data_IF_917039672315
#
_entry.id   IF_917039672315
#
_cell.length_a   1.000
_cell.length_b   1.000
_cell.length_c   1.000
_cell.angle_alpha   90.00
_cell.angle_beta   90.00
_cell.angle_gamma   90.00
#
_symmetry.space_group_name_H-M   'P 1'
#
loop_
_entity.id
_entity.type
_entity.pdbx_description
1 polymer ?
#
# COMPACT_ATOMS: atom_id res chain seq x y z
N UNK A 1 7.16 13.08 -72.97
CA UNK A 1 7.80 13.83 -73.27
C UNK A 1 8.19 14.57 -72.25
N UNK A 2 9.23 13.83 -71.28
CA UNK A 2 10.61 14.33 -70.86
C UNK A 2 10.35 15.88 -70.48
N UNK A 3 10.94 16.05 -69.15
CA UNK A 3 12.33 16.81 -68.30
C UNK A 3 12.24 16.96 -66.66
N UNK A 4 12.58 16.05 -66.35
CA UNK A 4 14.41 15.45 -65.74
C UNK A 4 14.95 17.16 -66.08
N UNK A 5 15.43 17.64 -65.17
CA UNK A 5 16.59 18.45 -64.72
C UNK A 5 17.61 17.79 -63.39
N UNK A 6 18.66 16.84 -63.68
CA UNK A 6 19.85 16.92 -62.78
C UNK A 6 20.07 17.59 -62.03
N UNK A 7 20.70 17.31 -60.50
CA UNK A 7 21.76 17.13 -59.48
C UNK A 7 22.94 18.16 -60.60
N UNK A 8 23.71 19.31 -59.31
CA UNK A 8 25.09 19.75 -59.33
C UNK A 8 25.70 19.46 -57.83
N UNK A 9 26.56 18.83 -57.55
CA UNK A 9 27.70 18.36 -56.42
C UNK A 9 28.18 19.77 -56.21
N UNK A 10 29.00 20.37 -55.10
CA UNK A 10 30.23 20.55 -54.92
C UNK A 10 30.57 20.79 -53.76
N UNK A 11 31.92 20.44 -53.16
CA UNK A 11 32.06 19.68 -52.02
C UNK A 11 32.84 21.25 -51.44
N UNK A 12 33.06 21.53 -50.23
CA UNK A 12 34.17 22.18 -49.13
C UNK A 12 34.02 21.57 -47.72
N UNK A 13 35.68 20.58 -47.81
CA UNK A 13 36.27 20.43 -46.05
C UNK A 13 36.24 21.38 -45.52
N UNK A 14 36.14 21.62 -43.67
CA UNK A 14 37.13 21.05 -43.03
C UNK A 14 37.01 21.28 -41.59
N UNK A 15 37.46 20.57 -40.80
CA UNK A 15 37.12 20.54 -39.07
C UNK A 15 36.54 19.88 -38.12
N UNK A 16 36.68 18.34 -37.83
CA UNK A 16 37.29 18.38 -36.79
C UNK A 16 37.04 18.77 -35.26
N UNK A 17 36.11 17.60 -34.71
CA UNK A 17 37.17 16.70 -33.69
C UNK A 17 35.73 16.13 -32.60
N UNK A 18 35.81 14.73 -32.88
CA UNK A 18 35.50 13.79 -31.58
C UNK A 18 34.18 13.82 -30.53
N UNK A 19 33.44 13.30 -30.91
CA UNK A 19 32.12 12.65 -29.78
C UNK A 19 32.83 10.84 -29.06
N UNK A 20 32.29 10.10 -28.48
CA UNK A 20 33.03 10.23 -26.92
C UNK A 20 33.27 8.48 -26.55
N UNK A 21 34.35 8.45 -25.91
CA UNK A 21 34.76 6.87 -25.75
C UNK A 21 33.92 6.44 -24.64
N UNK A 22 33.11 4.63 -25.01
CA UNK A 22 32.83 3.76 -24.37
C UNK A 22 33.79 2.89 -24.12
N UNK A 23 33.98 2.54 -23.04
CA UNK A 23 34.61 0.78 -22.40
C UNK A 23 35.98 1.35 -22.86
N UNK A 24 36.96 0.69 -21.30
CA UNK A 24 37.33 0.16 -20.66
C UNK A 24 38.23 -0.51 -20.18
N UNK A 25 39.15 -0.46 -19.28
CA UNK A 25 40.19 -1.36 -18.93
C UNK A 25 40.38 -1.58 -17.71
N UNK A 26 40.48 -2.91 -17.16
CA UNK A 26 41.14 -3.38 -16.21
C UNK A 26 42.71 -3.38 -16.14
N UNK A 27 42.79 -2.72 -14.50
CA UNK A 27 44.46 -2.78 -14.19
C UNK A 27 44.52 -3.99 -13.57
N UNK A 28 45.59 -5.16 -13.88
CA UNK A 28 46.22 -6.27 -13.48
C UNK A 28 47.33 -5.89 -12.63
N UNK A 29 47.66 -7.21 -11.64
CA UNK A 29 48.44 -6.72 -10.39
C UNK A 29 49.54 -6.92 -10.80
N UNK A 30 50.66 -6.39 -10.16
CA UNK A 30 52.31 -6.86 -9.87
C UNK A 30 52.40 -7.53 -8.90
N UNK A 31 53.46 -8.51 -8.71
CA UNK A 31 53.91 -9.66 -8.06
C UNK A 31 55.38 -9.81 -7.55
N UNK A 32 55.73 -10.32 -6.64
CA UNK A 32 57.04 -10.96 -6.62
C UNK A 32 58.53 -10.11 -6.24
N UNK A 33 59.15 -10.69 -5.30
CA UNK A 33 59.75 -11.90 -4.24
C UNK A 33 59.65 -11.85 -2.83
N UNK A 34 59.52 -12.89 -2.29
CA UNK A 34 59.55 -13.68 -0.69
C UNK A 34 60.89 -14.33 -0.23
N UNK A 35 61.46 -13.93 0.59
CA UNK A 35 62.13 -14.76 1.66
C UNK A 35 62.78 -14.39 2.82
N UNK A 36 62.94 -15.08 4.05
CA UNK A 36 63.77 -15.83 4.44
C UNK A 36 63.12 -16.26 5.79
N UNK A 37 62.98 -17.31 6.45
CA UNK A 37 62.43 -18.02 7.68
C UNK A 37 63.78 -17.90 9.02
N UNK A 38 62.99 -17.97 10.47
CA UNK A 38 63.19 -18.17 11.72
C UNK A 38 64.75 -18.19 12.56
N UNK A 39 64.85 -18.08 13.97
CA UNK A 39 63.69 -18.51 15.12
C UNK A 39 63.97 -17.71 16.58
N UNK A 40 62.98 -18.30 16.67
CA UNK A 40 62.53 -18.61 18.60
C UNK A 40 63.38 -17.42 19.44
N UNK A 41 62.92 -16.99 20.51
CA UNK A 41 63.24 -16.67 21.52
C UNK A 41 62.25 -17.07 23.09
N UNK A 42 62.21 -18.06 23.76
CA UNK A 42 61.24 -18.36 24.93
C UNK A 42 61.58 -16.86 26.04
N UNK A 43 60.89 -16.41 26.96
CA UNK A 43 60.95 -15.73 28.14
C UNK A 43 59.50 -16.02 28.77
N UNK A 44 60.02 -16.24 30.55
CA UNK A 44 59.29 -17.05 30.64
C UNK A 44 57.80 -15.86 31.76
N UNK A 45 57.20 -16.57 32.50
CA UNK A 45 55.61 -16.51 33.26
C UNK A 45 57.02 -15.54 34.37
N UNK A 46 55.76 -14.64 34.93
CA UNK A 46 55.42 -14.22 35.70
C UNK A 46 54.40 -13.51 36.62
N UNK A 47 53.90 -13.83 37.71
CA UNK A 47 52.30 -13.93 38.06
C UNK A 47 51.40 -12.59 38.13
N UNK A 48 50.31 -12.70 38.41
CA UNK A 48 48.70 -12.06 38.32
C UNK A 48 48.94 -10.60 39.47
N UNK A 49 48.22 -9.90 39.65
CA UNK A 49 47.74 -9.11 40.79
C UNK A 49 45.90 -9.53 40.51
N UNK A 50 45.05 -10.04 41.67
CA UNK A 50 43.84 -10.31 41.54
C UNK A 50 43.00 -9.49 41.34
N UNK A 51 42.13 -9.61 40.37
CA UNK A 51 41.12 -8.42 39.86
C UNK A 51 40.13 -8.42 40.91
N UNK A 52 39.54 -7.51 41.55
CA UNK A 52 38.66 -7.44 42.54
C UNK A 52 37.34 -7.51 41.47
N UNK A 53 36.24 -8.31 41.85
CA UNK A 53 34.95 -8.32 41.14
C UNK A 53 34.01 -7.39 41.52
N UNK A 54 33.90 -6.51 41.21
CA UNK A 54 32.56 -5.51 41.59
C UNK A 54 31.64 -5.99 41.72
N UNK A 55 30.76 -6.62 42.34
CA UNK A 55 29.44 -6.64 42.10
C UNK A 55 28.14 -5.64 41.37
N UNK A 56 28.28 -5.73 39.79
CA UNK A 56 27.53 -4.84 38.96
C UNK A 56 25.86 -4.94 39.61
N UNK A 57 25.17 -4.16 40.07
CA UNK A 57 23.94 -4.48 40.50
C UNK A 57 22.71 -4.22 38.97
N UNK A 58 22.00 -5.51 38.19
CA UNK A 58 21.19 -5.87 37.76
C UNK A 58 20.01 -4.36 37.66
N UNK A 59 19.86 -4.02 36.89
CA UNK A 59 18.36 -3.41 37.01
C UNK A 59 17.51 -3.95 36.49
N UNK A 60 16.58 -4.16 37.28
CA UNK A 60 14.82 -5.38 36.84
C UNK A 60 14.44 -4.17 36.15
N UNK A 61 14.72 -4.65 34.79
CA UNK A 61 13.75 -3.59 33.76
C UNK A 61 12.18 -3.94 34.14
N UNK A 62 11.71 -2.48 33.95
CA UNK A 62 10.26 -2.76 34.93
C UNK A 62 9.49 -2.94 33.08
N UNK A 63 8.70 -4.40 33.24
CA UNK A 63 7.61 -4.50 31.96
C UNK A 63 7.06 -3.52 31.66
N UNK A 64 7.18 -3.16 30.10
CA UNK A 64 6.57 -2.64 29.32
C UNK A 64 5.22 -2.44 29.07
N UNK A 65 4.34 -1.62 29.74
CA UNK A 65 2.88 -2.15 29.73
C UNK A 65 2.09 -2.52 28.34
N UNK A 66 2.08 -3.64 28.03
CA UNK A 66 1.50 -4.06 26.76
C UNK A 66 -0.26 -3.74 27.04
N UNK A 67 0.02 -2.62 26.31
CA UNK A 67 -2.23 -2.33 26.42
C UNK A 67 -3.16 -3.53 25.48
N UNK A 68 -2.85 -4.78 26.25
CA UNK A 68 -3.82 -5.34 26.07
C UNK A 68 -5.43 -5.13 25.93
N UNK A 69 -6.06 -4.80 24.81
CA UNK A 69 -7.29 -4.22 24.80
C UNK A 69 -8.85 -5.07 25.60
N UNK A 70 -9.08 -3.90 26.48
CA UNK A 70 -10.34 -4.24 27.36
C UNK A 70 -11.09 -4.73 26.36
N UNK A 71 -11.82 -5.76 26.66
CA UNK A 71 -12.67 -6.53 26.18
C UNK A 71 -13.71 -5.38 25.34
N UNK A 72 -14.17 -5.66 23.79
CA UNK A 72 -15.25 -5.01 23.54
C UNK A 72 -16.44 -5.54 23.98
N UNK A 73 -17.09 -4.35 24.36
CA UNK A 73 -18.79 -4.65 24.73
C UNK A 73 -19.21 -5.34 23.02
N UNK A 74 -20.37 -6.55 23.41
CA UNK A 74 -20.51 -6.86 22.45
C UNK A 74 -21.03 -6.46 21.10
N UNK A 75 -19.95 -5.80 20.49
CA UNK A 75 -19.66 -5.16 18.81
C UNK A 75 -20.12 -6.61 18.27
N UNK A 76 -20.57 -6.57 16.97
CA UNK A 76 -21.13 -7.70 16.12
C UNK A 76 -19.48 -8.36 16.02
N UNK A 77 -19.62 -9.59 15.66
CA UNK A 77 -18.06 -10.43 15.61
C UNK A 77 -18.04 -9.83 14.54
N UNK A 78 -16.85 -8.61 14.10
CA UNK A 78 -16.15 -8.52 12.90
C UNK A 78 -15.01 -9.93 12.56
N UNK A 79 -15.19 -11.07 11.62
CA UNK A 79 -14.56 -12.31 11.63
C UNK A 79 -13.49 -12.00 9.96
N UNK A 80 -14.12 -10.82 8.83
CA UNK A 80 -14.28 -10.91 8.33
C UNK A 80 -13.87 -9.08 7.82
N UNK A 81 -12.88 -8.76 7.08
CA UNK A 81 -12.23 -7.58 6.63
C UNK A 81 -12.37 -7.58 4.80
N UNK A 82 -12.93 -6.59 4.44
CA UNK A 82 -13.10 -6.50 2.55
C UNK A 82 -12.36 -5.20 2.31
N UNK A 83 -11.46 -5.01 1.55
CA UNK A 83 -10.85 -3.82 1.45
C UNK A 83 -11.16 -3.34 -0.25
N UNK A 84 -11.77 -2.31 -0.27
CA UNK A 84 -11.76 -2.24 -1.69
C UNK A 84 -11.31 -0.69 -2.20
N UNK A 85 -10.45 -0.38 -3.14
CA UNK A 85 -9.60 0.50 -3.40
C UNK A 85 -9.98 0.79 -5.13
N UNK A 86 -10.57 1.76 -5.12
CA UNK A 86 -11.11 2.29 -6.66
C UNK A 86 -9.68 3.26 -6.81
N UNK A 87 -9.04 3.17 -7.77
CA UNK A 87 -7.68 3.49 -8.10
C UNK A 87 -7.92 5.09 -8.54
N UNK A 88 -7.25 5.98 -7.80
CA UNK A 88 -7.62 6.98 -8.71
C UNK A 88 -8.71 7.77 -8.43
N UNK A 89 -10.22 7.37 -7.40
CA UNK A 89 -11.29 7.57 -7.35
C UNK A 89 -10.78 8.40 -6.07
N UNK A 90 -11.44 10.34 -6.86
CA UNK A 90 -11.66 11.72 -6.32
C UNK A 90 -13.05 11.15 -5.36
N UNK A 91 -12.90 12.11 -4.27
CA UNK A 91 -14.04 11.94 -3.11
C UNK A 91 -15.08 12.62 -3.65
N UNK A 92 -14.96 13.79 -4.35
CA UNK A 92 -15.83 14.39 -5.29
C UNK A 92 -16.67 14.24 -6.17
N UNK A 93 -15.88 13.39 -6.86
CA UNK A 93 -16.58 12.40 -7.93
C UNK A 93 -17.77 11.66 -7.40
N UNK A 94 -17.74 11.23 -5.77
CA UNK A 94 -18.78 10.44 -5.35
C UNK A 94 -19.92 11.11 -5.68
N UNK A 95 -19.86 12.67 -4.96
CA UNK A 95 -21.19 13.21 -5.56
C UNK A 95 -22.06 13.62 -7.12
N UNK A 96 -20.66 13.40 -7.98
CA UNK A 96 -20.76 13.88 -9.21
C UNK A 96 -21.57 13.10 -9.81
N UNK A 97 -21.15 11.56 -9.51
CA UNK A 97 -21.56 9.96 -10.28
C UNK A 97 -22.68 9.39 -9.30
N UNK A 98 -24.17 9.11 -9.92
CA UNK A 98 -24.55 8.47 -9.24
C UNK A 98 -24.54 6.68 -8.90
N UNK A 99 -24.01 6.45 -7.62
CA UNK A 99 -23.57 5.57 -6.74
C UNK A 99 -24.17 4.71 -5.99
N UNK A 100 -25.29 4.38 -6.00
CA UNK A 100 -26.16 4.11 -4.92
C UNK A 100 -25.78 2.90 -4.23
N UNK A 101 -25.12 2.02 -4.96
CA UNK A 101 -24.51 0.87 -3.83
C UNK A 101 -23.41 1.68 -2.57
N UNK A 102 -22.25 2.66 -3.20
CA UNK A 102 -21.25 3.17 -2.33
C UNK A 102 -21.89 4.42 -1.45
N UNK A 103 -23.26 4.71 -1.77
CA UNK A 103 -24.09 5.81 -1.21
C UNK A 103 -24.58 4.99 0.45
N UNK A 104 -24.95 4.13 -0.04
CA UNK A 104 -26.14 3.14 0.81
C UNK A 104 -24.40 2.86 2.12
N UNK A 105 -23.49 2.77 1.47
CA UNK A 105 -22.52 2.25 2.09
C UNK A 105 -22.34 3.43 3.61
N UNK A 106 -22.28 4.86 2.97
CA UNK A 106 -21.86 5.47 3.20
C UNK A 106 -22.78 6.13 4.19
N UNK A 107 -24.44 6.23 4.25
CA UNK A 107 -25.24 6.40 4.62
C UNK A 107 -25.39 4.99 6.06
N UNK A 108 -25.43 3.75 6.11
CA UNK A 108 -25.01 2.71 6.95
C UNK A 108 -23.78 3.26 8.12
N UNK A 109 -22.77 3.70 7.42
CA UNK A 109 -21.60 3.70 8.60
C UNK A 109 -20.51 5.22 8.34
N UNK A 110 -19.68 5.09 8.45
CA UNK A 110 -19.06 6.04 8.68
C UNK A 110 -18.02 6.12 7.56
N UNK A 111 -17.93 7.69 6.93
CA UNK A 111 -16.96 7.89 5.75
C UNK A 111 -16.27 9.49 6.14
N UNK A 112 -14.97 9.54 5.52
CA UNK A 112 -14.43 10.48 5.87
C UNK A 112 -13.94 11.56 4.43
N UNK A 113 -15.53 12.44 3.92
CA UNK A 113 -15.41 12.98 2.69
C UNK A 113 -14.33 14.16 2.59
N UNK A 114 -13.86 15.05 3.37
CA UNK A 114 -12.92 15.44 3.65
C UNK A 114 -11.81 15.41 3.99
N UNK A 115 -11.21 14.55 5.01
CA UNK A 115 -10.09 14.29 5.91
C UNK A 115 -9.38 13.82 5.36
N UNK A 116 -9.45 12.52 4.83
CA UNK A 116 -9.03 11.21 4.73
C UNK A 116 -7.70 11.57 3.36
N UNK A 117 -6.56 11.36 3.19
CA UNK A 117 -5.19 11.69 2.11
C UNK A 117 -4.18 10.73 2.02
N UNK A 118 -4.23 10.39 1.00
CA UNK A 118 -2.56 9.75 0.58
C UNK A 118 -1.54 10.14 1.16
N UNK A 119 -0.67 9.38 0.32
CA UNK A 119 0.85 9.83 0.64
C UNK A 119 1.26 11.08 0.03
N UNK A 120 2.53 11.61 0.08
CA UNK A 120 3.26 12.64 -0.33
C UNK A 120 3.50 12.48 -1.85
N UNK A 121 3.59 11.51 -2.27
CA UNK A 121 4.11 10.67 -3.71
C UNK A 121 2.36 9.57 -3.91
N UNK A 122 1.89 10.92 -4.38
CA UNK A 122 0.17 9.79 -4.68
C UNK A 122 0.45 9.04 -5.67
N UNK A 123 1.36 8.16 -5.86
CA UNK A 123 1.13 7.19 -7.40
C UNK A 123 0.71 5.41 -6.76
N UNK A 124 0.46 5.05 -7.77
CA UNK A 124 -0.55 3.54 -6.74
C UNK A 124 0.33 2.90 -6.39
N UNK A 125 1.71 2.35 -7.17
CA UNK A 125 2.06 1.02 -5.97
C UNK A 125 2.78 2.15 -4.97
N UNK A 126 3.24 2.90 -4.49
CA UNK A 126 3.58 3.45 -3.33
C UNK A 126 2.75 3.35 -2.55
N UNK A 127 1.68 4.24 -2.76
CA UNK A 127 0.09 4.80 -1.84
C UNK A 127 -0.61 3.25 -1.48
N UNK A 128 -0.58 2.19 -2.32
CA UNK A 128 -1.14 1.08 -1.89
C UNK A 128 -0.01 -0.04 -1.14
N UNK A 129 1.56 0.36 -1.00
CA UNK A 129 1.94 -0.47 -0.35
C UNK A 129 1.84 0.39 0.92
N UNK A 130 2.13 1.63 1.34
CA UNK A 130 1.86 2.16 2.88
C UNK A 130 0.31 1.84 3.14
N UNK A 131 -0.99 1.83 2.11
CA UNK A 131 -2.16 1.66 2.26
C UNK A 131 -2.66 -0.17 3.47
N UNK A 132 -1.58 -0.98 2.48
CA UNK A 132 -1.58 -1.89 2.76
C UNK A 132 -0.70 -2.49 4.07
N UNK A 133 0.64 -2.17 4.50
CA UNK A 133 1.26 -2.21 5.10
C UNK A 133 1.03 -1.32 6.33
N UNK A 134 0.61 -0.35 6.57
CA UNK A 134 0.15 0.55 7.53
C UNK A 134 1.71 1.78 7.66
N UNK A 135 2.80 1.63 6.77
CA UNK A 135 4.48 2.18 6.74
C UNK A 135 4.18 3.16 5.97
N UNK A 136 5.31 3.91 5.96
CA UNK A 136 5.46 4.82 5.15
C UNK A 136 6.68 4.17 4.28
N UNK A 137 6.36 4.84 2.77
CA UNK A 137 7.95 4.47 1.91
C UNK A 137 9.43 4.47 2.00
N UNK A 138 9.39 5.30 2.76
CA UNK A 138 11.44 4.84 3.74
C UNK A 138 11.11 3.79 3.45
N UNK A 139 10.20 3.06 4.64
CA UNK A 139 10.25 1.93 5.34
C UNK A 139 9.85 0.78 4.48
N UNK A 140 9.01 0.45 3.74
CA UNK A 140 8.19 -0.45 3.14
C UNK A 140 9.08 -0.12 1.67
N UNK A 141 8.98 0.76 1.51
CA UNK A 141 10.40 0.65 0.15
C UNK A 141 9.95 0.62 -1.22
N UNK A 142 8.24 0.56 -1.44
CA UNK A 142 7.77 0.58 -3.01
C UNK A 142 8.01 2.45 -3.19
N UNK A 143 9.09 2.35 -3.82
CA UNK A 143 8.76 4.18 -3.80
C UNK A 143 8.94 4.33 -5.51
N UNK A 144 8.65 3.47 -6.54
CA UNK A 144 8.48 3.40 -7.37
C UNK A 144 7.37 3.11 -8.24
N UNK A 145 6.38 3.59 -9.13
CA UNK A 145 5.16 3.38 -9.69
C UNK A 145 5.11 2.17 -10.86
N UNK A 146 6.48 1.35 -10.31
CA UNK A 146 6.78 0.37 -11.64
C UNK A 146 7.07 -0.89 -10.82
N UNK A 147 7.09 -2.50 -11.46
CA UNK A 147 6.89 -3.66 -10.44
C UNK A 147 8.37 -4.40 -11.89
N UNK A 148 9.35 -4.43 -10.94
CA UNK A 148 10.17 -5.54 -11.60
C UNK A 148 10.35 -6.44 -10.59
N UNK A 149 10.83 -7.31 -10.87
CA UNK A 149 11.02 -8.72 -9.73
C UNK A 149 11.80 -8.73 -9.03
N UNK A 150 13.02 -8.23 -9.51
CA UNK A 150 14.52 -7.74 -9.21
C UNK A 150 14.26 -6.78 -7.68
N UNK A 151 13.03 -5.92 -7.62
CA UNK A 151 12.66 -4.47 -6.62
C UNK A 151 12.18 -5.76 -5.44
N UNK A 152 11.77 -7.28 -5.39
CA UNK A 152 11.33 -7.70 -4.35
C UNK A 152 9.58 -6.95 -4.40
N UNK A 153 9.38 -7.38 -2.83
CA UNK A 153 8.15 -6.95 -2.23
C UNK A 153 8.22 -5.49 -1.66
N UNK A 154 6.79 -5.19 -0.69
CA UNK A 154 7.14 -4.39 0.27
C UNK A 154 7.56 -4.71 1.26
N UNK A 155 8.32 -4.26 1.95
CA UNK A 155 9.34 -4.28 3.36
C UNK A 155 8.00 -4.18 4.28
N UNK A 156 8.62 -4.71 5.64
CA UNK A 156 8.10 -4.56 7.13
C UNK A 156 6.98 -5.65 6.70
N UNK A 157 6.08 -5.82 8.21
CA UNK A 157 4.92 -6.60 8.38
C UNK A 157 3.52 -5.72 8.12
N UNK A 158 3.05 -6.33 6.99
CA UNK A 158 1.82 -6.01 6.90
C UNK A 158 0.78 -6.82 7.48
N UNK A 159 -0.37 -6.34 6.67
CA UNK A 159 -1.82 -6.68 7.15
C UNK A 159 -2.09 -8.08 7.10
N UNK A 160 -1.13 -8.36 5.55
CA UNK A 160 -1.59 -10.00 4.72
C UNK A 160 -0.89 -11.16 5.64
N UNK A 161 0.80 -10.13 6.33
CA UNK A 161 1.35 -10.83 7.15
C UNK A 161 0.47 -11.33 8.09
N UNK A 162 -0.13 -10.51 9.02
CA UNK A 162 -0.89 -10.54 10.15
C UNK A 162 -1.78 -11.41 9.97
N UNK A 163 -2.74 -11.31 9.13
CA UNK A 163 -3.48 -11.37 8.80
C UNK A 163 -3.50 -13.68 8.72
N UNK A 164 -2.29 -13.86 7.72
CA UNK A 164 -1.89 -15.22 7.36
C UNK A 164 -1.53 -16.16 8.44
N UNK A 165 -0.35 -15.48 9.54
CA UNK A 165 0.14 -15.65 10.60
C UNK A 165 -1.16 -16.19 11.89
N UNK A 166 -2.08 -15.37 12.12
CA UNK A 166 -3.04 -15.95 12.58
C UNK A 166 -4.33 -16.93 12.02
N UNK A 167 -3.44 -17.66 11.08
CA UNK A 167 -4.52 -18.81 9.99
C UNK A 167 -5.20 -18.20 9.80
N UNK A 168 -5.99 -16.64 9.40
CA UNK A 168 -6.78 -16.25 8.15
C UNK A 168 -6.46 -15.97 7.17
N UNK A 169 -7.61 -17.01 5.97
CA UNK A 169 -7.54 -17.53 4.79
C UNK A 169 -7.44 -15.56 3.81
N UNK A 170 -5.68 -15.58 2.97
CA UNK A 170 -6.11 -14.31 2.75
C UNK A 170 -6.40 -14.13 1.34
N UNK A 171 -6.77 -13.13 0.76
CA UNK A 171 -7.27 -13.09 -0.66
C UNK A 171 -6.70 -11.24 -1.56
N UNK A 172 -6.23 -11.07 -2.82
CA UNK A 172 -5.85 -9.97 -3.23
C UNK A 172 -6.11 -10.21 -4.64
N UNK A 173 -6.88 -9.47 -5.23
CA UNK A 173 -8.15 -9.49 -6.40
C UNK A 173 -7.41 -8.05 -6.73
N UNK A 174 -6.70 -8.01 -8.32
CA UNK A 174 -6.19 -6.38 -8.89
C UNK A 174 -6.37 -6.21 -9.91
N UNK A 175 -6.53 -5.45 -9.91
CA UNK A 175 -6.19 -4.66 -11.99
C UNK A 175 -5.23 -4.14 -12.06
N UNK A 176 -3.87 -4.26 -12.15
CA UNK A 176 -2.78 -4.25 -12.12
C UNK A 176 -1.43 -4.98 -12.03
N UNK A 177 -1.16 -5.52 -12.32
CA UNK A 177 0.32 -6.54 -12.40
C UNK A 177 0.96 -5.93 -11.40
N UNK A 178 1.46 -4.85 -11.49
CA UNK A 178 2.34 -4.27 -10.25
C UNK A 178 1.89 -4.09 -8.84
N UNK A 179 0.92 -4.67 -8.53
CA UNK A 179 0.22 -4.91 -7.20
C UNK A 179 0.62 -6.30 -6.89
N UNK A 180 1.25 -7.08 -7.43
CA UNK A 180 2.10 -8.20 -7.10
C UNK A 180 3.15 -7.93 -5.97
N UNK A 181 3.67 -6.69 -5.93
CA UNK A 181 4.80 -5.97 -5.07
C UNK A 181 4.52 -5.85 -3.69
N UNK A 182 3.01 -5.89 -3.56
CA UNK A 182 2.34 -5.39 -2.08
C UNK A 182 2.67 -6.03 -0.80
N UNK A 183 2.37 -7.30 -1.10
CA UNK A 183 2.59 -8.28 -0.06
C UNK A 183 3.42 -9.36 -0.53
N UNK A 184 3.92 -10.25 0.09
CA UNK A 184 4.76 -11.56 -0.17
C UNK A 184 4.17 -13.13 -0.73
N UNK A 185 4.15 -14.05 -1.87
CA UNK A 185 3.80 -14.48 -2.46
C UNK A 185 2.96 -15.55 -1.21
N UNK A 186 3.83 -15.83 -0.08
CA UNK A 186 3.62 -16.75 1.03
C UNK A 186 2.42 -16.15 1.80
N UNK A 187 1.72 -15.05 1.88
CA UNK A 187 1.10 -14.42 2.83
C UNK A 187 -0.02 -14.09 1.99
N UNK A 188 -0.33 -14.33 0.88
CA UNK A 188 -1.20 -14.04 -0.09
C UNK A 188 -2.22 -15.40 -0.86
N UNK A 189 -2.67 -16.09 -0.15
CA UNK A 189 -3.19 -17.71 -0.11
C UNK A 189 -3.97 -17.53 -1.23
N UNK A 190 -4.72 -16.50 -2.18
CA UNK A 190 -5.45 -16.05 -3.30
C UNK A 190 -4.68 -15.07 -3.94
N UNK A 191 -3.78 -15.04 -5.10
CA UNK A 191 -3.63 -13.47 -5.76
C UNK A 191 -4.02 -13.76 -7.01
N UNK A 192 -4.96 -12.78 -7.66
CA UNK A 192 -5.82 -12.80 -9.12
C UNK A 192 -5.40 -11.87 -10.00
N UNK A 193 -4.82 -11.42 -10.91
CA UNK A 193 -5.00 -10.08 -11.60
C UNK A 193 -6.11 -10.14 -12.72
N UNK A 194 -7.32 -9.35 -12.47
CA UNK A 194 -8.23 -9.18 -13.70
C UNK A 194 -8.78 -7.59 -14.19
N UNK A 195 -8.74 -7.64 -15.13
CA UNK A 195 -8.61 -5.89 -15.55
C UNK A 195 -10.36 -6.00 -16.22
N UNK A 196 -10.70 -4.61 -15.55
CA UNK A 196 -12.21 -4.80 -15.57
C UNK A 196 -12.67 -4.49 -14.58
N UNK A 197 -13.90 -3.61 -14.40
CA UNK A 197 -14.60 -3.94 -13.06
C UNK A 197 -15.66 -5.28 -13.07
N UNK A 198 -16.58 -5.52 -14.79
CA UNK A 198 -16.94 -6.73 -14.49
C UNK A 198 -16.29 -8.30 -14.29
N UNK A 199 -15.23 -8.01 -14.36
CA UNK A 199 -14.15 -9.49 -14.53
C UNK A 199 -13.50 -8.95 -12.81
N UNK A 200 -13.06 -8.64 -12.40
CA UNK A 200 -13.15 -8.29 -10.43
C UNK A 200 -14.06 -8.64 -10.25
N UNK A 201 -15.40 -8.11 -10.46
CA UNK A 201 -16.63 -8.42 -9.56
C UNK A 201 -16.97 -9.98 -9.77
N UNK A 202 -16.84 -10.96 -10.60
CA UNK A 202 -16.67 -12.43 -10.82
C UNK A 202 -15.38 -12.74 -10.32
N UNK A 203 -14.71 -12.69 -10.27
CA UNK A 203 -13.98 -13.41 -9.48
C UNK A 203 -13.58 -12.80 -8.17
N UNK A 204 -14.22 -11.61 -7.29
CA UNK A 204 -14.55 -11.55 -6.33
C UNK A 204 -15.82 -12.20 -5.81
N UNK A 205 -16.83 -12.50 -6.13
CA UNK A 205 -17.93 -13.25 -6.25
C UNK A 205 -17.95 -14.55 -6.24
N UNK A 206 -16.83 -15.14 -7.13
CA UNK A 206 -16.45 -16.76 -7.00
C UNK A 206 -15.97 -17.06 -5.69
N UNK A 207 -14.75 -16.09 -5.73
CA UNK A 207 -13.63 -16.13 -3.90
C UNK A 207 -14.67 -15.75 -2.67
N UNK A 208 -15.52 -15.34 -2.63
CA UNK A 208 -16.67 -14.56 -1.20
C UNK A 208 -17.26 -16.38 -1.31
N UNK A 209 -18.11 -17.23 -2.37
CA UNK A 209 -18.43 -18.20 -2.37
C UNK A 209 -17.26 -19.43 -1.93
N UNK A 210 -16.02 -19.23 -1.75
CA UNK A 210 -14.59 -20.10 -1.48
C UNK A 210 -14.41 -19.61 -0.35
N UNK A 211 -14.88 -18.40 0.34
CA UNK A 211 -14.60 -18.32 1.63
C UNK A 211 -13.03 -17.15 1.91
N UNK A 212 -13.16 -16.34 2.85
CA UNK A 212 -11.96 -15.32 2.76
C UNK A 212 -12.09 -14.99 4.40
N UNK A 213 -10.85 -14.54 5.06
CA UNK A 213 -11.05 -13.63 6.27
C UNK A 213 -10.50 -12.32 5.67
N UNK A 214 -9.69 -11.94 5.05
CA UNK A 214 -9.14 -10.83 4.78
C UNK A 214 -9.12 -10.35 3.27
N UNK A 215 -9.66 -9.77 2.55
CA UNK A 215 -9.69 -9.44 0.90
C UNK A 215 -9.35 -7.95 0.83
N UNK A 216 -8.55 -8.00 -0.27
CA UNK A 216 -8.09 -6.51 -1.00
C UNK A 216 -8.60 -6.95 -2.40
N UNK A 217 -9.69 -5.71 -2.90
CA UNK A 217 -10.04 -5.74 -3.99
C UNK A 217 -10.01 -4.28 -5.05
N UNK A 218 -9.22 -4.86 -5.88
CA UNK A 218 -8.93 -2.85 -6.41
C UNK A 218 -9.34 -2.72 -8.07
N UNK A 219 -9.83 -1.97 -8.31
CA UNK A 219 -10.44 -1.37 -9.51
C UNK A 219 -9.38 -0.67 -10.05
N UNK A 220 -8.83 -0.64 -11.27
CA UNK A 220 -7.94 0.61 -11.68
C UNK A 220 -9.32 1.14 -12.97
N UNK A 221 -10.05 1.41 -12.90
CA UNK A 221 -11.00 2.07 -13.77
C UNK A 221 -10.70 3.14 -13.82
N UNK A 222 -11.11 4.01 -12.78
CA UNK A 222 -11.51 5.27 -12.41
C UNK A 222 -10.14 5.90 -13.04
N UNK A 223 -8.83 5.52 -12.58
CA UNK A 223 -7.20 6.01 -12.75
C UNK A 223 -7.46 5.59 -14.49
N UNK A 224 -7.51 4.61 -14.81
CA UNK A 224 -7.34 4.14 -16.36
C UNK A 224 -8.01 5.47 -16.91
N UNK A 225 -9.04 6.03 -17.08
CA UNK A 225 -10.39 6.98 -17.49
C UNK A 225 -9.82 8.08 -17.13
N UNK A 226 -9.12 8.28 -15.97
CA UNK A 226 -8.71 9.75 -15.48
C UNK A 226 -7.67 10.24 -16.55
N UNK A 227 -6.86 8.89 -16.31
CA UNK A 227 -5.21 9.33 -17.50
C UNK A 227 -5.74 9.45 -18.97
N UNK A 228 -6.53 8.53 -19.60
CA UNK A 228 -7.25 8.94 -21.02
C UNK A 228 -7.89 9.63 -21.23
N UNK A 229 -8.91 10.45 -20.27
CA UNK A 229 -9.93 11.34 -21.00
C UNK A 229 -10.11 12.57 -19.65
N UNK A 230 -8.95 12.74 -18.78
CA UNK A 230 -9.35 13.40 -17.95
C UNK A 230 -9.87 12.81 -16.46
N UNK A 231 -9.78 13.21 -15.29
CA UNK A 231 -10.11 13.17 -14.10
C UNK A 231 -11.15 14.15 -14.46
N UNK A 232 -12.63 13.55 -13.52
CA UNK A 232 -14.80 14.57 -13.56
C UNK A 232 -14.59 14.25 -14.95
N UNK A 233 -13.82 13.80 -15.95
CA UNK A 233 -14.63 13.88 -17.18
C UNK A 233 -16.14 12.78 -16.92
N UNK A 234 -16.83 12.88 -18.45
CA UNK A 234 -18.09 11.69 -18.64
C UNK A 234 -17.53 10.06 -18.39
N UNK A 235 -16.02 9.53 -18.70
CA UNK A 235 -15.82 8.80 -19.15
C UNK A 235 -15.03 7.96 -18.05
N UNK A 236 -14.57 8.60 -17.03
CA UNK A 236 -14.25 8.78 -15.50
C UNK A 236 -15.51 8.47 -14.80
N UNK A 237 -17.10 9.67 -14.89
CA UNK A 237 -18.07 9.20 -14.21
C UNK A 237 -18.52 7.83 -14.77
N UNK A 238 -18.49 7.59 -15.61
CA UNK A 238 -18.69 6.14 -16.22
C UNK A 238 -18.36 5.53 -15.46
N UNK A 239 -17.13 5.21 -15.97
CA UNK A 239 -16.57 3.78 -14.89
C UNK A 239 -16.39 3.90 -13.32
N UNK A 240 -17.12 4.95 -12.41
CA UNK A 240 -17.07 5.03 -11.81
C UNK A 240 -18.70 3.97 -11.06
N UNK A 241 -19.54 4.19 -12.05
CA UNK A 241 -20.81 4.00 -12.16
C UNK A 241 -20.95 2.42 -12.57
N UNK A 242 -20.02 1.99 -13.51
CA UNK A 242 -19.56 0.70 -13.34
C UNK A 242 -18.97 -0.02 -12.74
N UNK A 243 -18.13 0.45 -11.58
CA UNK A 243 -17.87 0.19 -10.43
C UNK A 243 -18.61 -0.03 -9.13
N UNK A 244 -19.65 0.91 -9.05
CA UNK A 244 -20.51 0.83 -8.25
C UNK A 244 -21.72 -0.43 -8.22
N UNK A 245 -21.70 -0.76 -10.19
CA UNK A 245 -22.23 -1.84 -10.16
C UNK A 245 -21.65 -3.17 -9.80
N UNK A 246 -20.13 -3.46 -9.98
CA UNK A 246 -19.44 -4.25 -9.37
C UNK A 246 -19.58 -4.33 -8.18
N UNK A 247 -19.49 -3.11 -7.56
CA UNK A 247 -19.90 -3.25 -5.81
C UNK A 247 -20.95 -3.84 -5.21
N UNK A 248 -22.56 -3.29 -6.29
CA UNK A 248 -23.66 -4.01 -5.70
C UNK A 248 -23.54 -5.79 -6.16
N UNK A 249 -23.18 -6.22 -7.08
CA UNK A 249 -22.85 -7.29 -7.33
C UNK A 249 -21.65 -8.27 -5.97
N UNK A 250 -20.55 -7.87 -5.46
CA UNK A 250 -20.16 -8.11 -3.91
C UNK A 250 -20.72 -8.05 -3.42
N UNK A 251 -21.73 -6.91 -2.67
CA UNK A 251 -22.67 -7.33 -1.25
C UNK A 251 -23.96 -7.85 -1.53
N UNK A 252 -24.24 -8.21 -2.97
CA UNK A 252 -25.16 -9.49 -3.31
C UNK A 252 -24.85 -10.43 -2.66
N UNK A 253 -23.66 -10.69 -2.99
CA UNK A 253 -23.06 -12.12 -2.97
C UNK A 253 -22.29 -12.31 -1.47
N UNK A 254 -21.99 -10.70 -0.84
CA UNK A 254 -21.81 -11.37 0.93
C UNK A 254 -23.23 -11.91 1.42
N UNK A 255 -24.38 -11.10 1.34
CA UNK A 255 -25.67 -10.84 1.70
C UNK A 255 -25.96 -13.05 1.15
N UNK A 256 -25.90 -12.99 -0.05
CA UNK A 256 -26.17 -14.89 -0.31
C UNK A 256 -25.55 -15.49 0.38
N UNK A 257 -24.32 -15.21 0.64
CA UNK A 257 -23.50 -16.45 1.59
C UNK A 257 -23.29 -16.10 2.90
N UNK A 258 -24.22 -15.30 3.36
CA UNK A 258 -24.53 -15.18 5.00
C UNK A 258 -23.42 -14.53 5.67
N UNK A 259 -22.69 -13.84 5.08
CA UNK A 259 -21.19 -13.17 5.18
C UNK A 259 -20.86 -11.90 5.55
N UNK A 260 -22.55 -11.17 5.09
CA UNK A 260 -23.00 -9.87 5.06
C UNK A 260 -22.54 -8.91 7.01
N UNK A 261 -22.97 -9.78 7.71
CA UNK A 261 -23.28 -9.41 9.06
C UNK A 261 -22.22 -9.39 9.96
N UNK A 262 -20.73 -10.42 9.28
CA UNK A 262 -19.71 -10.42 10.06
C UNK A 262 -18.48 -9.54 9.11
N UNK A 263 -18.43 -8.84 8.18
CA UNK A 263 -17.91 -8.45 7.12
C UNK A 263 -17.66 -7.36 7.41
N UNK A 264 -16.61 -6.80 8.12
CA UNK A 264 -16.18 -4.79 7.88
C UNK A 264 -15.97 -4.56 6.63
N UNK A 265 -16.48 -3.91 5.75
CA UNK A 265 -16.54 -3.13 4.70
C UNK A 265 -15.82 -1.78 4.80
N UNK A 266 -14.22 -1.53 3.80
CA UNK A 266 -13.76 -0.35 4.01
C UNK A 266 -13.27 0.02 2.07
N UNK A 267 -14.15 0.85 1.69
CA UNK A 267 -13.88 1.49 0.56
C UNK A 267 -12.87 3.01 0.37
N UNK A 268 -11.67 2.45 -0.34
CA UNK A 268 -10.91 3.91 -0.08
C UNK A 268 -10.59 3.71 -2.00
N UNK A 269 -9.88 5.07 -1.92
CA UNK A 269 -8.58 4.94 -3.24
C UNK A 269 -7.44 5.29 -2.51
N UNK A 270 -6.42 4.83 -3.65
CA UNK A 270 -4.46 5.42 -3.44
C UNK A 270 -4.15 6.85 -3.71
N UNK A 271 -5.17 7.35 -4.83
CA UNK A 271 -4.93 9.10 -5.07
C UNK A 271 -6.34 9.66 -5.49
N UNK A 272 -5.90 10.81 -5.75
CA UNK A 272 -6.98 11.68 -6.76
C UNK A 272 -6.38 11.72 -8.17
N UNK A 273 -6.70 13.06 -8.79
CA UNK A 273 -5.83 13.33 -10.23
C UNK A 273 -6.66 14.35 -10.73
N UNK A 274 -5.86 15.70 -11.27
CA UNK A 274 -6.47 16.89 -11.97
C UNK A 274 -6.01 16.66 -13.26
N UNK A 275 -6.78 17.08 -14.12
CA UNK A 275 -6.67 16.50 -15.63
C UNK A 275 -6.35 15.54 -16.38
N UNK A 276 -4.98 15.22 -16.79
CA UNK A 276 -5.00 13.76 -16.74
C UNK A 276 -3.78 13.29 -16.13
N UNK A 277 -3.81 13.83 -14.97
CA UNK A 277 -2.15 13.16 -14.05
C UNK A 277 -2.57 13.30 -12.69
N UNK A 278 -2.14 12.58 -11.98
CA UNK A 278 -2.02 12.18 -10.30
C UNK A 278 -0.86 12.99 -9.25
N UNK A 279 0.43 13.29 -10.13
CA UNK A 279 1.96 13.28 -9.49
C UNK A 279 1.78 14.97 -9.29
N UNK A 280 0.78 15.64 -8.58
CA UNK A 280 0.92 16.98 -8.20
C UNK A 280 1.36 17.30 -6.70
N UNK A 281 0.52 18.99 -7.17
CA UNK A 281 0.77 19.42 -5.59
C UNK A 281 -0.41 19.92 -5.54
N UNK A 282 -1.00 19.55 -5.99
CA UNK A 282 -3.00 20.26 -5.68
C UNK A 282 -3.51 18.81 -4.77
N UNK A 283 -4.58 19.56 -3.61
CA UNK A 283 -5.72 18.94 -2.71
C UNK A 283 -5.89 17.75 -3.61
N UNK A 284 -6.45 17.60 -5.15
CA UNK A 284 -7.56 16.83 -5.78
C UNK A 284 -6.72 15.41 -6.30
N UNK A 285 -5.06 15.33 -5.86
CA UNK A 285 -4.35 14.53 -6.16
C UNK A 285 -4.11 13.90 -4.39
N UNK A 286 -4.23 14.36 -4.01
CA UNK A 286 -4.10 13.94 -2.47
C UNK A 286 -5.40 13.26 -1.51
N UNK A 287 -6.16 14.07 -1.67
CA UNK A 287 -7.36 13.86 -1.43
C UNK A 287 -7.88 11.93 -2.00
N UNK A 288 -8.59 11.63 -1.06
CA UNK A 288 -9.22 9.79 -1.02
C UNK A 288 -10.34 9.90 -0.33
N UNK A 289 -11.28 9.44 -0.79
CA UNK A 289 -12.59 8.62 -0.26
C UNK A 289 -11.91 8.07 0.98
N UNK A 290 -12.82 7.62 1.93
CA UNK A 290 -12.49 6.66 3.05
C UNK A 290 -13.81 6.13 3.87
N UNK A 291 -14.31 5.24 3.56
CA UNK A 291 -15.45 4.57 3.84
C UNK A 291 -15.64 3.25 4.60
N UNK A 292 -16.20 3.60 5.78
CA UNK A 292 -16.37 2.24 6.63
C UNK A 292 -17.57 1.38 6.67
N UNK A 293 -18.25 0.52 6.45
CA UNK A 293 -19.69 0.14 6.75
C UNK A 293 -19.08 -1.39 7.37
N UNK A 294 -20.65 -2.10 8.23
CA UNK A 294 -20.25 -3.25 8.79
C UNK A 294 -20.75 -3.24 10.32
N UNK A 295 -20.50 -4.80 10.81
CA UNK A 295 -20.58 -4.80 12.34
C UNK A 295 -19.94 -4.15 13.03
N UNK A 296 -20.69 -3.45 13.88
CA UNK A 296 -20.28 -2.42 14.73
C UNK A 296 -19.73 -1.00 14.29
N UNK A 297 -19.64 -0.89 13.02
CA UNK A 297 -20.14 0.46 12.74
C UNK A 297 -20.73 1.52 13.27
N UNK A 298 -20.29 2.29 13.63
CA UNK A 298 -21.35 3.36 13.44
C UNK A 298 -22.08 4.71 12.09
N UNK A 299 -23.18 4.95 12.39
CA UNK A 299 -23.28 6.20 11.50
C UNK A 299 -22.52 7.16 11.85
N UNK A 300 -21.37 8.37 11.15
CA UNK A 300 -20.35 9.10 11.62
C UNK A 300 -19.41 9.64 10.42
N UNK A 301 -19.99 11.02 9.95
CA UNK A 301 -19.01 11.77 9.19
C UNK A 301 -17.89 12.22 10.13
N UNK A 302 -16.27 11.22 9.49
CA UNK A 302 -15.05 11.43 9.93
C UNK A 302 -14.53 12.80 9.69
N UNK A 303 -13.96 13.66 10.71
CA UNK A 303 -13.53 15.08 10.89
C UNK A 303 -11.97 14.74 10.92
N UNK A 304 -11.49 13.86 11.47
CA UNK A 304 -10.10 13.80 11.99
C UNK A 304 -9.27 13.16 10.74
N UNK A 305 -7.67 13.92 10.62
CA UNK A 305 -6.93 13.69 9.50
C UNK A 305 -6.70 11.83 9.77
N UNK A 306 -7.72 11.71 8.47
CA UNK A 306 -6.98 9.89 8.36
C UNK A 306 -5.77 9.93 6.93
N UNK A 307 -5.09 9.12 7.03
CA UNK A 307 -4.29 8.57 5.97
C UNK A 307 -4.12 7.15 5.56
N UNK A 308 -4.02 7.16 4.06
CA UNK A 308 -3.69 5.69 3.75
C UNK A 308 -3.42 4.73 5.06
N UNK A 309 -2.43 4.48 5.09
CA UNK A 309 -1.75 3.61 6.14
C UNK A 309 -2.70 2.94 6.97
N UNK A 310 -3.80 4.50 7.78
CA UNK A 310 -4.59 4.01 8.76
C UNK A 310 -5.66 2.74 8.56
N UNK A 311 -5.66 2.47 7.08
CA UNK A 311 -6.72 1.11 6.42
C UNK A 311 -6.08 0.09 7.27
N UNK A 312 -4.84 -0.26 6.93
CA UNK A 312 -4.47 -1.53 7.45
C UNK A 312 -4.44 -1.70 9.15
N UNK A 313 -4.07 -0.69 9.88
CA UNK A 313 -3.97 -0.40 11.16
C UNK A 313 -5.63 -1.20 11.70
N UNK A 314 -6.65 -0.08 10.89
CA UNK A 314 -7.98 0.06 11.24
C UNK A 314 -8.63 -1.62 10.85
N UNK A 315 -8.04 -2.30 9.40
CA UNK A 315 -8.41 -3.65 9.62
C UNK A 315 -7.88 -4.68 10.85
N UNK A 316 -6.39 -4.35 10.66
CA UNK A 316 -6.06 -5.25 11.95
C UNK A 316 -6.65 -5.03 12.99
N UNK A 317 -7.12 -3.98 13.73
CA UNK A 317 -7.91 -3.72 14.98
C UNK A 317 -8.94 -4.72 14.73
N UNK A 318 -9.69 -4.22 13.79
CA UNK A 318 -11.04 -5.05 13.36
C UNK A 318 -10.73 -6.78 13.74
N UNK A 319 -10.35 -7.22 13.02
CA UNK A 319 -10.05 -8.45 13.21
C UNK A 319 -8.74 -9.36 14.40
N UNK A 320 -8.87 -8.02 15.52
CA UNK A 320 -8.55 -7.90 16.50
C UNK A 320 -6.83 -8.95 16.41
N UNK A 321 -5.71 -8.35 15.00
CA UNK A 321 -4.55 -9.26 15.15
C UNK A 321 -3.99 -7.90 16.02
N UNK A 322 -2.46 -8.12 16.16
CA UNK A 322 -1.54 -7.28 17.24
C UNK A 322 -1.43 -5.81 16.29
N UNK A 323 -1.23 -4.83 16.39
CA UNK A 323 -1.31 -3.73 15.90
C UNK A 323 0.16 -3.26 16.21
N UNK A 324 1.22 -3.30 14.88
CA UNK A 324 2.52 -3.05 15.31
C UNK A 324 3.22 -2.00 15.88
N UNK A 325 4.33 -2.12 16.06
CA UNK A 325 4.78 -0.28 16.68
C UNK A 325 5.40 0.46 16.09
N UNK A 326 5.27 -0.02 14.64
CA UNK A 326 6.47 0.87 13.63
C UNK A 326 5.38 1.08 12.74
N UNK A 327 4.07 0.72 12.29
CA UNK A 327 3.38 1.08 11.90
C UNK A 327 2.65 3.01 11.90
N UNK A 328 2.62 3.42 10.79
CA UNK A 328 2.67 4.67 10.73
C UNK A 328 1.18 5.36 11.13
N UNK A 329 0.28 4.00 10.19
CA UNK A 329 -0.72 3.72 9.99
C UNK A 329 -1.76 3.37 11.75
N UNK A 330 -2.69 4.92 11.94
CA UNK A 330 -3.66 4.69 13.59
C UNK A 330 -4.68 3.98 12.92
N UNK A 331 -5.23 2.74 13.94
CA UNK A 331 -6.56 2.25 13.66
C UNK A 331 -7.99 3.45 14.10
N UNK A 332 -8.88 3.95 13.18
CA UNK A 332 -9.96 5.12 13.06
C UNK A 332 -10.91 4.12 14.24
N UNK A 333 -10.76 4.23 15.80
CA UNK A 333 -11.55 3.51 16.81
C UNK A 333 -12.78 4.67 16.60
N UNK A 334 -12.94 5.53 16.34
CA UNK A 334 -14.27 6.10 16.03
C UNK A 334 -15.14 5.80 15.38
N UNK A 335 -15.28 4.85 14.95
CA UNK A 335 -16.14 4.18 13.55
C UNK A 335 -16.66 3.17 14.50
N UNK A 336 -15.96 2.31 15.56
CA UNK A 336 -16.57 1.48 16.65
C UNK A 336 -17.22 1.99 17.74
N UNK A 337 -17.57 3.52 17.43
CA UNK A 337 -18.05 4.04 18.59
C UNK A 337 -17.08 4.41 19.51
N UNK A 338 -16.00 4.03 19.47
CA UNK A 338 -14.83 4.29 20.92
C UNK A 338 -14.30 5.64 20.95
N UNK A 339 -13.54 5.61 21.95
CA UNK A 339 -12.97 7.25 21.66
C UNK A 339 -11.40 7.08 21.08
N UNK A 340 -11.16 7.46 20.49
CA UNK A 340 -10.06 7.84 19.56
C UNK A 340 -8.99 8.18 19.95
N UNK A 341 -7.83 6.99 20.55
CA UNK A 341 -6.72 7.37 21.21
C UNK A 341 -5.81 7.92 20.92
N UNK A 342 -5.53 7.79 19.51
CA UNK A 342 -4.17 8.64 18.87
C UNK A 342 -4.67 9.41 17.35
N UNK A 343 -4.45 10.50 17.34
CA UNK A 343 -4.83 11.33 16.10
C UNK A 343 -3.25 12.04 15.50
N UNK A 344 -3.35 11.56 14.01
CA UNK A 344 -2.21 12.39 13.62
C UNK A 344 -1.84 13.85 14.21
N UNK A 345 -0.80 14.32 14.10
CA UNK A 345 -0.64 15.30 14.14
C UNK A 345 0.09 16.41 12.67
N UNK A 346 -0.38 15.79 12.23
CA UNK A 346 -0.03 16.38 10.19
C UNK A 346 0.58 15.28 9.50
N UNK A 347 1.45 15.18 8.21
CA UNK A 347 1.69 13.70 7.93
C UNK A 347 2.70 13.33 8.71
N UNK A 348 2.37 11.64 8.59
CA UNK A 348 3.00 10.88 9.37
C UNK A 348 4.37 10.52 8.70
N UNK A 349 4.71 10.49 7.55
CA UNK A 349 6.25 9.95 6.61
C UNK A 349 7.07 11.20 7.05
N UNK A 350 8.39 10.86 6.75
CA UNK A 350 9.60 11.93 6.45
C UNK A 350 9.25 12.41 5.08
N UNK A 351 9.33 13.74 4.88
CA UNK A 351 8.90 14.46 3.78
C UNK A 351 10.64 14.83 3.31
#
# INVERSE_FOLDING_TARGET
MKKYTILFLCFLLTGCISTPNLWGDAALPIFIPTSTSTPTQTATTTASPTATITATVTQTLIPAITLTPTALSPLARIERVLIISYDGMRPDAIAAAPMPNLLALIEAGASAPTSALTIDYPATSPSHASMLSGLCMEDHGVIYNKYFKYMGYSKGVDIFDLAHAAGLKTVMIVSKDKMRQMAEPETTDVFEVRYGEPAVAREVVAQIQLGFDLMFVHFAGPDNRGHKYDWMSGEYMKVLREGDVALGQILAALDENDLREDTLIIITADHGGKGSNHIGLVIEDYRIPWIASGPGVIHKELTLPIYTMDTAATAAYALKLPLQPDWAGIPIYEIFGEPQLKVHDGYPCKT
#
